data_IF_673228764190
#
_entry.id   IF_673228764190
#
_cell.length_a   1.000
_cell.length_b   1.000
_cell.length_c   1.000
_cell.angle_alpha   90.00
_cell.angle_beta   90.00
_cell.angle_gamma   90.00
#
_symmetry.space_group_name_H-M   'P 1'
#
loop_
_entity.id
_entity.type
_entity.pdbx_description
1 polymer ?
#
# COMPACT_ATOMS: atom_id res chain seq x y z
N UNK A 1 -16.28 7.92 -1.17
CA UNK A 1 -15.35 7.18 0.31
C UNK A 1 -15.08 5.96 0.36
N UNK A 2 -16.63 5.03 0.03
CA UNK A 2 -17.05 3.75 -0.19
C UNK A 2 -15.76 3.37 -1.28
N UNK A 3 -15.84 4.15 -2.58
CA UNK A 3 -13.88 3.99 -3.61
C UNK A 3 -13.06 3.92 -3.16
N UNK A 4 -12.68 4.45 -2.34
CA UNK A 4 -11.21 4.59 -1.22
C UNK A 4 -11.06 3.16 -0.41
N UNK A 5 -11.98 3.09 0.35
CA UNK A 5 -12.23 1.93 0.97
C UNK A 5 -11.66 0.55 -0.11
N UNK A 6 -12.69 0.35 -1.00
CA UNK A 6 -12.69 -0.67 -2.18
C UNK A 6 -11.11 -0.73 -2.91
N UNK A 7 -10.73 0.15 -3.59
CA UNK A 7 -9.10 0.79 -4.19
C UNK A 7 -8.08 0.09 -2.85
N UNK A 8 -8.28 0.82 -1.59
CA UNK A 8 -7.13 0.04 -0.88
C UNK A 8 -7.35 -1.25 -0.74
N UNK A 9 -8.29 -2.47 -0.54
CA UNK A 9 -8.62 -3.37 -0.43
C UNK A 9 -7.99 -4.60 -1.77
N UNK A 10 -8.26 -3.82 -2.92
CA UNK A 10 -7.79 -4.22 -4.10
C UNK A 10 -6.39 -4.04 -4.26
N UNK A 11 -5.80 -2.88 -3.76
CA UNK A 11 -4.41 -2.56 -3.16
C UNK A 11 -3.62 -3.28 -2.57
N UNK A 12 -4.05 -3.53 -1.38
CA UNK A 12 -3.52 -4.81 -0.37
C UNK A 12 -3.54 -6.21 -1.00
N UNK A 13 -4.31 -7.05 -1.98
CA UNK A 13 -4.49 -7.89 -2.32
C UNK A 13 -3.45 -8.04 -3.34
N UNK A 14 -3.87 -6.71 -4.40
CA UNK A 14 -2.24 -6.93 -5.40
C UNK A 14 -0.87 -7.20 -4.78
N UNK A 15 -0.78 -6.62 -3.62
CA UNK A 15 0.32 -6.18 -3.19
C UNK A 15 1.11 -7.59 -2.36
N UNK A 16 0.19 -7.98 -1.99
CA UNK A 16 0.16 -9.53 -1.13
C UNK A 16 0.53 -10.65 -2.37
N UNK A 17 -0.24 -10.53 -3.17
CA UNK A 17 -0.12 -11.51 -4.34
C UNK A 17 1.62 -11.25 -4.70
N UNK A 18 1.70 -9.72 -5.22
CA UNK A 18 3.15 -9.65 -6.15
C UNK A 18 4.07 -10.05 -4.69
N UNK A 19 4.12 -9.65 -3.66
CA UNK A 19 5.19 -9.86 -2.87
C UNK A 19 5.29 -11.42 -2.33
N UNK A 20 4.25 -12.46 -2.42
CA UNK A 20 4.37 -13.54 -2.46
C UNK A 20 4.75 -14.45 -3.63
N UNK A 21 4.90 -13.80 -5.02
CA UNK A 21 5.76 -14.09 -5.97
C UNK A 21 6.76 -13.34 -6.13
N UNK A 22 7.27 -12.60 -5.77
CA UNK A 22 8.82 -11.91 -5.90
C UNK A 22 9.79 -12.21 -4.46
N UNK A 23 9.13 -12.88 -3.00
CA UNK A 23 9.74 -13.50 -2.33
C UNK A 23 10.91 -14.70 -2.51
N UNK A 24 10.45 -15.75 -3.18
CA UNK A 24 11.36 -16.73 -3.99
C UNK A 24 12.58 -16.29 -4.04
N UNK A 25 12.75 -14.90 -4.92
CA UNK A 25 13.56 -14.21 -5.78
C UNK A 25 14.55 -13.28 -4.79
N UNK A 26 14.21 -13.22 -3.34
CA UNK A 26 15.01 -12.87 -2.25
C UNK A 26 14.74 -11.38 -2.28
N UNK A 27 13.66 -10.62 -2.62
CA UNK A 27 13.39 -9.50 -2.63
C UNK A 27 13.03 -9.10 -1.39
N UNK A 28 12.44 -9.51 -0.27
CA UNK A 28 12.57 -9.35 1.01
C UNK A 28 13.34 -10.10 1.91
N UNK A 29 14.87 -10.27 1.46
CA UNK A 29 16.02 -10.46 2.17
C UNK A 29 17.22 -9.53 1.78
N UNK A 30 18.03 -9.49 2.91
CA UNK A 30 19.17 -9.21 3.10
C UNK A 30 19.29 -7.40 2.62
N UNK A 31 19.84 -7.25 1.52
CA UNK A 31 20.20 -5.92 1.15
C UNK A 31 19.05 -5.36 -0.23
N UNK A 32 18.64 -6.22 -0.54
CA UNK A 32 17.67 -6.66 -1.87
C UNK A 32 16.14 -6.09 -1.14
N UNK A 33 15.74 -6.45 0.29
CA UNK A 33 14.94 -5.67 1.04
C UNK A 33 15.01 -4.18 1.31
N UNK A 34 15.89 -2.90 1.24
CA UNK A 34 16.31 -2.13 1.32
C UNK A 34 15.85 -1.50 -0.22
N UNK A 35 15.93 -2.00 -1.22
CA UNK A 35 15.71 -1.54 -2.53
C UNK A 35 14.30 -1.54 -2.76
N UNK A 36 13.21 -2.74 -2.39
CA UNK A 36 12.18 -2.82 -2.37
C UNK A 36 11.09 -1.99 -1.73
N UNK A 37 11.54 -1.74 -0.31
CA UNK A 37 11.47 -0.66 -0.08
C UNK A 37 11.33 0.67 -0.14
N UNK A 38 12.56 0.91 -1.10
CA UNK A 38 12.62 2.30 -1.77
C UNK A 38 11.59 2.28 -3.26
N UNK A 39 11.45 1.15 -3.50
CA UNK A 39 10.64 0.72 -5.17
C UNK A 39 9.23 1.29 -4.89
N UNK A 40 9.00 0.96 -3.39
CA UNK A 40 7.29 0.88 -3.08
C UNK A 40 7.18 2.74 -3.00
N UNK A 41 8.07 3.43 -3.15
CA UNK A 41 7.53 5.15 -3.33
C UNK A 41 6.95 5.37 -5.09
N UNK A 42 8.23 5.04 -5.78
CA UNK A 42 7.24 5.44 -7.33
C UNK A 42 6.48 4.50 -7.50
N UNK A 43 6.36 2.99 -6.56
CA UNK A 43 5.25 1.79 -7.13
C UNK A 43 3.88 2.27 -6.44
N UNK A 44 4.06 3.02 -5.11
CA UNK A 44 2.72 3.13 -4.88
C UNK A 44 2.29 5.03 -5.59
N UNK A 45 2.89 5.75 -6.03
CA UNK A 45 2.39 6.87 -6.89
C UNK A 45 1.23 6.77 -7.70
N UNK A 46 1.43 5.23 -8.59
CA UNK A 46 0.52 5.56 -9.62
C UNK A 46 -1.13 5.70 -9.00
N UNK A 47 -1.30 4.64 -7.95
CA UNK A 47 -1.91 4.42 -7.26
C UNK A 47 -2.66 5.65 -6.44
N UNK A 48 -1.72 6.47 -5.83
CA UNK A 48 -2.67 7.58 -5.33
C UNK A 48 -3.03 8.41 -6.19
N UNK A 49 -2.46 8.88 -7.38
CA UNK A 49 -3.50 9.08 -8.57
C UNK A 49 -4.56 8.69 -8.79
N UNK A 50 -4.50 7.39 -9.19
CA UNK A 50 -5.77 6.57 -8.99
C UNK A 50 -6.93 6.80 -8.33
N UNK A 51 -6.62 6.54 -7.46
CA UNK A 51 -6.93 6.82 -6.20
C UNK A 51 -7.78 8.29 -6.58
N UNK A 52 -7.28 9.48 -6.14
CA UNK A 52 -7.60 10.81 -6.92
C UNK A 52 -8.58 10.72 -8.09
N UNK A 53 -8.52 10.00 -8.67
CA UNK A 53 -9.25 10.33 -10.40
C UNK A 53 -10.47 9.18 -10.07
N UNK A 54 -10.53 8.17 -9.33
CA UNK A 54 -12.02 7.29 -9.07
C UNK A 54 -12.67 8.11 -8.34
N UNK A 55 -12.03 8.39 -7.20
CA UNK A 55 -12.87 9.17 -5.67
C UNK A 55 -13.35 10.25 -6.14
N UNK A 56 -13.16 11.46 -7.53
CA UNK A 56 -13.33 12.45 -7.72
C UNK A 56 -13.56 13.52 -6.65
N UNK A 57 -12.31 13.20 -5.29
CA UNK A 57 -12.54 14.21 -4.36
C UNK A 57 -11.27 15.58 -4.48
N UNK A 58 -12.06 16.57 -4.22
CA UNK A 58 -10.48 17.69 -4.12
C UNK A 58 -9.10 17.30 -4.19
N UNK A 59 -8.41 17.91 -4.50
CA UNK A 59 -6.86 17.51 -4.47
C UNK A 59 -6.60 18.13 -2.64
N UNK A 60 -7.41 18.63 -2.07
CA UNK A 60 -7.46 18.97 -0.58
C UNK A 60 -7.99 17.99 0.11
N UNK A 61 -8.69 17.10 -0.10
CA UNK A 61 -9.22 15.42 0.72
C UNK A 61 -8.36 14.72 -0.05
N UNK A 62 -7.31 14.75 -0.80
CA UNK A 62 -6.85 13.21 -1.46
C UNK A 62 -6.00 12.50 0.15
N UNK A 63 -5.25 13.50 0.79
CA UNK A 63 -4.85 13.08 2.06
C UNK A 63 -5.85 11.97 3.24
N UNK A 64 -7.47 12.38 3.05
CA UNK A 64 -8.49 11.74 3.79
C UNK A 64 -8.60 10.77 3.02
N UNK A 65 -8.92 10.35 1.46
CA UNK A 65 -9.21 9.25 0.61
C UNK A 65 -8.05 8.61 0.71
N UNK A 66 -6.90 8.56 0.99
CA UNK A 66 -5.62 7.82 1.31
C UNK A 66 -5.51 7.17 2.38
N UNK A 67 -6.11 7.72 3.87
CA UNK A 67 -6.18 7.65 4.87
C UNK A 67 -7.53 6.02 5.03
N UNK A 68 -8.77 6.33 4.63
CA UNK A 68 -9.41 5.82 4.19
C UNK A 68 -8.91 4.38 4.11
N UNK A 69 -8.57 4.42 2.15
CA UNK A 69 -7.99 3.49 1.80
C UNK A 69 -6.58 2.25 2.28
N UNK A 70 -5.87 3.42 3.07
CA UNK A 70 -4.78 2.89 3.48
C UNK A 70 -5.19 1.37 4.72
N UNK A 71 -6.35 2.48 5.62
CA UNK A 71 -7.08 1.80 6.73
C UNK A 71 -7.24 0.30 6.47
N UNK A 72 -8.26 0.31 5.27
CA UNK A 72 -9.04 -0.70 4.64
C UNK A 72 -8.06 -1.58 4.15
N UNK A 73 -7.04 -1.11 3.57
CA UNK A 73 -5.71 -2.32 3.41
C UNK A 73 -5.37 -2.76 4.79
N UNK A 74 -4.68 -2.11 5.61
CA UNK A 74 -4.51 -2.44 7.02
C UNK A 74 -5.08 -3.63 7.52
N UNK A 75 -7.07 -3.02 7.55
CA UNK A 75 -7.43 -4.12 8.13
C UNK A 75 -6.99 -5.59 7.75
N UNK A 76 -7.54 -5.66 6.46
CA UNK A 76 -7.58 -6.83 5.35
C UNK A 76 -6.11 -7.71 5.43
N UNK A 77 -5.08 -6.70 5.40
CA UNK A 77 -3.34 -7.07 5.68
C UNK A 77 -3.89 -8.09 7.61
N UNK A 78 -4.05 -7.15 8.51
CA UNK A 78 -4.00 -7.96 9.63
C UNK A 78 -5.36 -9.37 9.90
N UNK A 79 -5.84 -9.29 9.06
CA UNK A 79 -6.75 -10.59 9.25
C UNK A 79 -6.02 -11.65 8.25
N UNK A 80 -5.73 -11.13 7.40
CA UNK A 80 -5.08 -11.91 6.27
C UNK A 80 -3.76 -12.95 6.98
N UNK A 81 -3.06 -11.61 8.02
CA UNK A 81 -1.69 -12.26 8.52
C UNK A 81 -2.22 -13.15 9.67
N UNK A 82 -3.15 -12.96 9.85
CA UNK A 82 -3.52 -14.01 11.01
C UNK A 82 -4.80 -15.50 10.99
N UNK A 83 -5.25 -15.21 9.71
CA UNK A 83 -5.79 -15.99 9.39
C UNK A 83 -5.48 -17.33 7.74
N UNK A 84 -4.65 -16.52 6.99
CA UNK A 84 -4.52 -16.94 6.00
C UNK A 84 -2.69 -16.48 5.27
N UNK A 85 -2.30 -16.86 6.61
CA UNK A 85 -0.62 -16.33 6.28
C UNK A 85 0.07 -17.05 4.73
N UNK A 86 -0.75 -18.32 4.22
CA UNK A 86 -0.14 -18.67 2.93
C UNK A 86 -0.19 -17.22 1.87
N UNK A 87 -1.22 -16.63 1.68
CA UNK A 87 -1.26 -15.55 0.90
C UNK A 87 0.05 -14.57 0.50
N UNK A 88 1.05 -14.99 1.65
CA UNK A 88 1.98 -14.26 1.45
C UNK A 88 3.58 -14.23 1.10
N UNK A 89 3.14 -15.67 0.45
CA UNK A 89 3.79 -17.12 0.11
C UNK A 89 4.37 -18.13 1.39
N UNK A 90 5.73 -18.41 1.15
CA UNK A 90 6.26 -19.48 1.97
C UNK A 90 6.92 -19.07 3.73
N UNK A 91 6.20 -19.35 4.70
CA UNK A 91 6.44 -18.99 6.16
C UNK A 91 7.18 -18.02 6.19
N UNK A 92 8.58 -18.55 5.86
CA UNK A 92 9.69 -16.89 6.36
C UNK A 92 9.64 -16.12 5.74
N UNK A 93 8.67 -15.74 4.58
CA UNK A 93 9.07 -14.37 3.90
C UNK A 93 7.37 -13.53 4.80
N UNK A 94 6.84 -14.28 5.56
CA UNK A 94 5.44 -13.76 5.87
C UNK A 94 5.75 -12.49 6.73
N UNK A 95 6.22 -12.20 7.49
CA UNK A 95 6.49 -10.99 8.12
C UNK A 95 6.83 -9.71 7.83
N UNK A 96 7.99 -10.12 6.85
CA UNK A 96 8.52 -9.65 5.90
C UNK A 96 7.69 -8.49 4.86
N UNK A 97 6.53 -9.35 4.16
CA UNK A 97 5.70 -9.49 2.91
C UNK A 97 4.97 -8.18 4.10
N UNK A 98 4.24 -8.99 4.90
CA UNK A 98 3.60 -7.87 6.03
C UNK A 98 3.61 -6.58 6.43
N UNK A 99 5.31 -6.45 6.95
CA UNK A 99 6.30 -5.59 6.68
C UNK A 99 6.34 -4.32 5.84
N UNK A 100 6.12 -4.74 4.63
CA UNK A 100 6.54 -4.21 3.59
C UNK A 100 5.08 -3.37 2.43
N UNK A 101 3.87 -4.55 3.00
CA UNK A 101 2.64 -3.53 2.66
C UNK A 101 2.50 -2.72 3.79
N UNK A 102 2.65 -2.52 5.19
CA UNK A 102 2.30 -1.77 5.95
C UNK A 102 3.09 -0.34 6.09
N UNK A 103 4.87 -0.80 5.30
CA UNK A 103 5.24 0.31 4.72
C UNK A 103 4.56 0.98 3.32
N UNK A 104 4.14 0.25 2.81
CA UNK A 104 3.00 0.53 1.52
C UNK A 104 2.13 1.60 1.72
N UNK A 105 1.40 1.14 2.68
CA UNK A 105 0.63 2.06 3.12
C UNK A 105 0.49 3.43 3.74
N UNK A 106 1.73 3.50 4.75
CA UNK A 106 2.41 4.93 5.23
C UNK A 106 2.89 5.58 4.06
N UNK A 107 3.91 4.93 3.06
CA UNK A 107 4.39 5.88 2.24
C UNK A 107 2.74 6.00 1.07
N UNK A 108 1.88 5.48 1.39
CA UNK A 108 0.72 5.97 0.10
C UNK A 108 -0.10 7.30 1.14
N UNK A 109 -0.18 7.53 2.04
CA UNK A 109 -0.85 7.95 3.04
C UNK A 109 0.02 9.53 2.74
N UNK A 110 1.36 9.49 3.24
CA UNK A 110 2.29 10.69 3.46
C UNK A 110 2.53 11.59 1.44
N UNK A 111 2.35 10.36 0.64
CA UNK A 111 2.08 11.00 -0.83
C UNK A 111 0.70 11.78 -1.05
N UNK A 112 -0.30 11.32 -0.86
CA UNK A 112 -1.72 11.71 -0.20
C UNK A 112 -1.89 12.83 -0.03
N UNK A 113 -1.18 13.01 1.20
CA UNK A 113 -0.94 13.93 2.47
C UNK A 113 0.17 15.28 1.76
N UNK A 114 1.11 15.14 0.53
CA UNK A 114 1.81 16.24 0.20
C UNK A 114 1.17 16.67 -0.83
N UNK A 115 0.45 15.75 -1.92
CA UNK A 115 -0.10 16.73 -3.16
C UNK A 115 -1.24 17.20 -2.24
N UNK A 116 -1.99 16.87 -1.61
CA UNK A 116 -2.77 17.47 -1.06
C UNK A 116 -2.47 19.08 -0.43
N UNK A 117 -1.68 18.85 0.62
CA UNK A 117 -0.42 20.07 1.14
C UNK A 117 -0.30 21.14 -0.28
N UNK A 118 0.11 20.80 -1.20
CA UNK A 118 0.29 21.49 -2.46
C UNK A 118 -0.52 21.94 -3.31
N UNK A 119 -1.70 21.71 -3.02
CA UNK A 119 -2.99 22.78 -3.26
C UNK A 119 -3.61 23.96 -2.31
N UNK A 120 -3.05 23.44 -1.30
CA UNK A 120 -3.91 25.08 -0.16
C UNK A 120 -2.30 26.22 -0.10
N UNK A 121 -1.42 26.10 -0.70
CA UNK A 121 -0.18 27.03 -1.40
C UNK A 121 -0.20 27.52 -2.38
N UNK A 122 -1.58 27.34 -2.98
CA UNK A 122 -1.94 28.08 -4.51
C UNK A 122 -3.27 28.87 -4.23
#
# INVERSE_FOLDING_TARGET
>A
MLVAAILGVILWYVAALLLAWLAPMGVLSGSARVWTYLLIFPGTLPFVLLMWRATGVARGQLGLAMAIGTTAAMFCDGVALAWFPGLYGGEANVAAAGAAILWGAAVGQVLGMAIAAGSARK
#
